data_IF_950426745224
#
_entry.id   IF_950426745224
#
_cell.length_a   1.000
_cell.length_b   1.000
_cell.length_c   1.000
_cell.angle_alpha   90.00
_cell.angle_beta   90.00
_cell.angle_gamma   90.00
#
_symmetry.space_group_name_H-M   'P 1'
#
loop_
_entity.id
_entity.type
_entity.pdbx_description
1 polymer ?
#
# COMPACT_ATOMS: atom_id res chain seq x y z
N UNK A 1 -4.68 50.07 -2.59
CA UNK A 1 -3.83 49.34 -3.40
C UNK A 1 -2.93 48.37 -2.45
N UNK A 2 -3.44 46.98 -2.41
CA UNK A 2 -2.62 46.37 -1.29
C UNK A 2 -1.70 45.71 -1.89
N UNK A 3 -0.35 45.64 -1.75
CA UNK A 3 0.70 44.85 -2.46
C UNK A 3 0.59 43.35 -1.98
N UNK A 4 -0.03 42.65 -2.70
CA UNK A 4 -0.22 41.23 -2.53
C UNK A 4 1.63 40.91 -2.30
N UNK A 5 1.99 39.73 -1.47
CA UNK A 5 3.17 39.52 -1.09
C UNK A 5 3.85 38.31 -2.33
N UNK A 6 5.18 38.70 -2.64
CA UNK A 6 5.19 38.00 -4.06
C UNK A 6 5.90 36.55 -3.52
N UNK A 7 5.28 35.69 -2.20
CA UNK A 7 5.54 34.69 -2.15
C UNK A 7 4.24 33.82 -2.34
N UNK A 8 3.32 34.35 -2.21
CA UNK A 8 1.41 33.66 -2.48
C UNK A 8 1.63 33.20 -3.64
N UNK A 9 2.13 34.22 -4.67
CA UNK A 9 2.19 33.48 -6.32
C UNK A 9 3.09 32.29 -6.76
N UNK A 10 4.05 32.21 -6.12
CA UNK A 10 5.09 31.64 -6.35
C UNK A 10 4.48 29.78 -6.69
N UNK A 11 3.63 29.55 -5.06
CA UNK A 11 2.99 28.35 -4.74
C UNK A 11 1.97 28.05 -5.64
N UNK A 12 1.44 29.18 -6.02
CA UNK A 12 0.20 28.80 -7.13
C UNK A 12 0.60 28.56 -8.26
N UNK A 13 1.52 28.65 -8.84
CA UNK A 13 2.51 27.82 -9.95
C UNK A 13 3.51 26.69 -9.88
N UNK A 14 3.45 26.17 -8.99
CA UNK A 14 4.57 25.26 -8.07
C UNK A 14 3.79 24.04 -9.17
N UNK A 15 4.71 23.03 -10.25
CA UNK A 15 4.03 21.64 -10.19
C UNK A 15 5.36 20.99 -9.45
N UNK A 16 4.36 19.93 -9.57
CA UNK A 16 5.30 18.66 -8.49
C UNK A 16 6.76 18.61 -8.77
N UNK A 17 6.94 18.91 -10.32
CA UNK A 17 8.56 18.25 -11.40
C UNK A 17 9.30 19.42 -10.47
N UNK A 18 8.92 20.38 -10.60
CA UNK A 18 9.30 21.82 -10.29
C UNK A 18 9.63 21.83 -8.91
N UNK A 19 8.79 21.38 -8.02
CA UNK A 19 9.34 20.87 -6.49
C UNK A 19 10.15 20.24 -6.25
N UNK A 20 10.26 18.78 -6.63
CA UNK A 20 10.83 17.74 -6.60
C UNK A 20 11.92 17.57 -7.69
N UNK A 21 12.65 18.08 -7.65
CA UNK A 21 13.48 18.51 -9.27
C UNK A 21 14.18 17.24 -8.68
N UNK A 22 15.00 16.51 -10.30
CA UNK A 22 15.58 15.35 -10.06
C UNK A 22 17.08 15.53 -10.52
N UNK A 23 17.77 14.87 -9.78
CA UNK A 23 19.16 15.51 -9.38
C UNK A 23 20.39 14.44 -9.52
N UNK A 24 20.15 13.63 -9.97
CA UNK A 24 20.98 12.30 -11.04
C UNK A 24 20.08 11.94 -12.08
N UNK A 25 20.64 10.80 -13.20
CA UNK A 25 20.10 10.04 -14.14
C UNK A 25 18.95 9.40 -13.97
N UNK A 26 19.39 8.39 -12.92
CA UNK A 26 18.21 7.38 -11.75
C UNK A 26 16.96 8.07 -11.56
N UNK A 27 17.25 8.94 -10.80
CA UNK A 27 15.85 10.06 -10.68
C UNK A 27 15.47 10.90 -12.25
N UNK A 28 16.06 11.64 -12.81
CA UNK A 28 15.38 11.72 -14.22
C UNK A 28 14.54 10.46 -14.78
N UNK A 29 15.00 9.69 -14.71
CA UNK A 29 14.45 8.23 -15.62
C UNK A 29 13.12 7.94 -14.57
N UNK A 30 13.01 8.12 -12.90
CA UNK A 30 11.66 7.96 -12.55
C UNK A 30 10.83 8.68 -12.64
N UNK A 31 11.49 10.09 -11.81
CA UNK A 31 10.52 11.28 -11.13
C UNK A 31 9.73 11.49 -12.82
N UNK A 32 9.01 11.86 -12.43
CA UNK A 32 7.45 12.55 -13.90
C UNK A 32 6.10 11.81 -13.31
N UNK A 33 5.49 11.70 -14.42
CA UNK A 33 4.17 11.28 -14.51
C UNK A 33 3.96 10.18 -15.53
N UNK A 34 3.37 9.17 -14.55
CA UNK A 34 3.24 8.10 -15.04
C UNK A 34 1.61 7.69 -15.55
N UNK A 35 1.58 7.18 -16.82
CA UNK A 35 -0.14 6.41 -17.00
C UNK A 35 -0.09 5.32 -17.14
N UNK A 36 -1.15 4.31 -16.55
CA UNK A 36 -1.11 3.17 -16.84
C UNK A 36 -1.59 2.55 -18.10
N UNK A 37 -0.53 1.75 -18.35
CA UNK A 37 -0.86 0.98 -19.79
C UNK A 37 -1.99 -0.12 -19.47
N UNK A 38 -3.15 -0.16 -19.43
CA UNK A 38 -4.36 -0.60 -19.58
C UNK A 38 -4.02 -2.25 -19.95
N UNK A 39 -3.66 -2.26 -21.36
CA UNK A 39 -3.50 -3.50 -21.97
C UNK A 39 -2.60 -4.82 -21.25
N UNK A 40 -1.47 -3.84 -20.52
CA UNK A 40 -0.73 -4.83 -19.77
C UNK A 40 -0.84 -4.87 -18.82
N UNK A 41 -2.35 -4.86 -17.94
CA UNK A 41 -2.83 -4.87 -16.68
C UNK A 41 -2.63 -6.82 -16.44
N UNK A 42 -2.32 -7.26 -15.60
CA UNK A 42 -2.83 -8.44 -15.02
C UNK A 42 -3.55 -8.77 -13.63
N UNK A 43 -4.30 -9.35 -13.74
CA UNK A 43 -5.03 -9.21 -11.44
C UNK A 43 -4.92 -11.08 -11.61
N UNK A 44 -4.66 -11.79 -11.08
CA UNK A 44 -4.96 -13.04 -10.61
C UNK A 44 -5.65 -12.79 -9.49
N UNK A 45 -7.15 -13.44 -9.08
CA UNK A 45 -7.20 -13.67 -7.57
C UNK A 45 -7.62 -15.17 -7.64
N UNK A 46 -6.73 -15.28 -6.89
CA UNK A 46 -7.13 -16.42 -6.05
C UNK A 46 -8.31 -16.78 -5.43
N UNK A 47 -9.31 -16.98 -6.16
CA UNK A 47 -10.71 -17.28 -5.32
C UNK A 47 -10.14 -18.38 -3.91
N UNK A 48 -9.98 -18.10 -2.85
CA UNK A 48 -9.63 -19.18 -2.05
C UNK A 48 -10.74 -19.48 -1.69
N UNK A 49 -11.23 -20.86 -2.04
CA UNK A 49 -11.73 -22.10 -1.90
C UNK A 49 -13.26 -21.86 -1.05
N UNK A 50 -14.09 -21.41 -2.73
CA UNK A 50 -15.43 -21.53 -2.29
C UNK A 50 -15.85 -23.17 -2.25
N UNK A 51 -15.57 -23.87 -1.06
CA UNK A 51 -15.87 -25.04 -0.60
C UNK A 51 -17.08 -25.51 -0.84
N UNK A 52 -16.95 -26.79 -2.20
CA UNK A 52 -18.39 -27.27 -2.61
C UNK A 52 -19.64 -27.65 -1.30
N UNK A 53 -20.40 -26.32 -1.58
CA UNK A 53 -21.45 -26.16 -0.98
C UNK A 53 -21.69 -24.68 -0.36
N UNK A 54 -21.14 -23.92 -0.17
CA UNK A 54 -21.37 -22.46 0.19
C UNK A 54 -21.60 -22.11 -1.45
N UNK A 55 -23.21 -21.54 -1.51
CA UNK A 55 -23.53 -20.88 -2.42
C UNK A 55 -23.03 -19.59 -2.65
N UNK A 56 -22.41 -19.41 -4.18
CA UNK A 56 -22.01 -17.32 -3.59
C UNK A 56 -23.34 -16.94 -3.43
N UNK A 57 -23.80 -17.08 -2.88
CA UNK A 57 -24.92 -15.39 -1.81
C UNK A 57 -23.43 -14.81 -2.15
N UNK A 58 -23.39 -13.35 -2.98
CA UNK A 58 -22.63 -12.41 -3.05
C UNK A 58 -22.30 -11.89 -1.23
N UNK A 59 -21.10 -12.39 -0.99
CA UNK A 59 -20.59 -12.01 0.45
C UNK A 59 -21.19 -10.53 0.82
N UNK A 60 -22.59 -10.59 1.88
CA UNK A 60 -22.40 -8.92 2.12
C UNK A 60 -21.62 -8.51 3.14
N UNK A 61 -20.14 -8.57 3.11
CA UNK A 61 -18.77 -8.17 3.55
C UNK A 61 -17.92 -8.08 2.72
N UNK A 62 -18.18 -7.88 1.79
CA UNK A 62 -17.73 -6.91 0.56
C UNK A 62 -18.00 -5.48 0.61
N UNK A 63 -17.57 -4.89 1.06
CA UNK A 63 -18.77 -3.38 1.14
C UNK A 63 -18.59 -3.32 0.02
N UNK A 64 -19.86 -2.91 -0.73
CA UNK A 64 -20.55 -2.40 -1.66
C UNK A 64 -19.71 -1.01 -1.74
N UNK A 65 -18.60 -1.75 -3.34
CA UNK A 65 -17.68 -0.68 -3.75
C UNK A 65 -18.78 0.32 -4.11
N UNK A 66 -18.80 1.57 -4.14
CA UNK A 66 -19.95 2.15 -4.63
C UNK A 66 -18.81 3.23 -6.33
N UNK A 67 -19.75 2.92 -7.12
CA UNK A 67 -19.43 3.86 -8.55
C UNK A 67 -18.14 4.65 -8.40
N UNK A 68 -18.50 5.75 -7.18
CA UNK A 68 -17.60 6.87 -6.54
C UNK A 68 -16.35 6.04 -5.99
N UNK A 69 -16.47 5.00 -5.47
CA UNK A 69 -15.41 4.61 -5.13
C UNK A 69 -13.87 4.12 -5.96
N UNK A 70 -14.69 3.32 -6.85
CA UNK A 70 -14.28 2.85 -7.97
C UNK A 70 -13.63 3.64 -8.67
N UNK A 71 -14.54 4.46 -8.81
CA UNK A 71 -13.88 5.92 -9.82
C UNK A 71 -12.98 6.54 -9.08
N UNK A 72 -12.92 6.93 -8.39
CA UNK A 72 -11.88 7.77 -7.14
C UNK A 72 -10.56 6.36 -7.28
N UNK A 73 -10.45 5.14 -6.76
CA UNK A 73 -9.53 4.37 -7.10
C UNK A 73 -8.81 4.27 -8.55
N UNK A 74 -9.77 3.99 -9.42
CA UNK A 74 -8.88 4.25 -10.86
C UNK A 74 -8.16 5.98 -11.03
N UNK A 75 -8.98 6.75 -10.53
CA UNK A 75 -8.40 7.97 -10.83
C UNK A 75 -6.80 7.95 -10.28
N UNK A 76 -6.67 7.53 -8.62
CA UNK A 76 -5.61 7.29 -8.82
C UNK A 76 -4.24 6.45 -8.59
N UNK A 77 -5.10 5.17 -9.45
CA UNK A 77 -4.38 4.02 -10.07
C UNK A 77 -3.64 4.40 -11.60
N UNK A 78 -4.53 5.08 -12.07
CA UNK A 78 -4.15 5.19 -14.08
C UNK A 78 -3.31 6.20 -14.33
N UNK A 79 -3.23 7.29 -13.15
CA UNK A 79 -2.12 8.10 -13.31
C UNK A 79 -1.73 8.72 -11.90
N UNK A 80 -0.14 8.64 -12.05
CA UNK A 80 0.11 9.39 -10.76
C UNK A 80 1.11 10.20 -11.49
N UNK A 81 1.93 11.24 -10.60
CA UNK A 81 3.25 11.74 -10.14
C UNK A 81 3.93 11.20 -9.51
N UNK A 82 5.45 10.97 -9.79
CA UNK A 82 6.45 9.98 -8.51
C UNK A 82 7.73 11.26 -8.59
N UNK A 83 8.44 11.30 -7.36
CA UNK A 83 9.44 11.76 -7.01
C UNK A 83 10.37 10.76 -6.52
N UNK A 84 11.11 10.39 -6.54
CA UNK A 84 12.55 9.29 -5.88
C UNK A 84 13.19 10.46 -5.72
N UNK A 85 13.77 10.03 -4.10
CA UNK A 85 15.34 11.33 -3.57
C UNK A 85 15.95 10.04 -3.14
N UNK A 86 17.01 9.07 -3.98
CA UNK A 86 17.84 8.40 -3.56
C UNK A 86 18.94 8.11 -2.03
N UNK A 87 19.14 9.86 -1.88
CA UNK A 87 19.97 9.89 -0.95
C UNK A 87 19.08 9.82 -0.05
N UNK A 88 17.85 10.80 0.53
CA UNK A 88 17.08 10.62 1.35
C UNK A 88 16.42 9.55 1.42
N UNK A 89 16.65 8.43 0.38
CA UNK A 89 15.77 6.77 0.07
C UNK A 89 14.27 7.05 0.23
N UNK A 90 13.65 7.77 -0.19
CA UNK A 90 12.49 8.87 -0.36
C UNK A 90 11.66 8.48 -1.53
N UNK A 91 10.03 8.15 -1.46
CA UNK A 91 9.64 8.31 -2.55
C UNK A 91 7.97 9.32 -1.96
N UNK A 92 8.13 10.29 -3.63
CA UNK A 92 6.70 10.81 -3.12
C UNK A 92 5.75 10.44 -4.32
N UNK A 93 4.35 10.38 -3.99
CA UNK A 93 3.27 9.58 -4.67
C UNK A 93 2.29 10.49 -4.82
N UNK A 94 1.84 11.27 -6.04
CA UNK A 94 0.50 12.06 -6.48
C UNK A 94 0.02 11.64 -6.92
N UNK A 95 -1.42 11.69 -6.97
CA UNK A 95 -2.41 11.41 -7.68
C UNK A 95 -3.00 13.01 -8.59
N UNK A 96 -2.87 13.10 -9.66
CA UNK A 96 -3.31 14.90 -10.45
C UNK A 96 -4.69 15.12 -10.23
N UNK A 97 -5.67 14.26 -10.07
CA UNK A 97 -7.05 14.84 -9.49
C UNK A 97 -7.34 14.57 -8.32
N UNK A 98 -6.03 14.86 -7.14
CA UNK A 98 -6.06 15.15 -6.31
C UNK A 98 -7.44 16.48 -5.36
N UNK A 99 -8.10 15.75 -4.43
CA UNK A 99 -9.04 17.06 -3.95
C UNK A 99 -8.44 17.87 -2.96
N UNK A 100 -6.98 17.54 -2.65
CA UNK A 100 -6.60 18.34 -1.49
C UNK A 100 -5.56 19.12 -2.50
N UNK A 101 -4.46 20.10 -1.84
CA UNK A 101 -3.35 20.67 -2.27
C UNK A 101 -2.43 20.81 -3.59
N UNK A 102 -1.83 21.38 -4.55
CA UNK A 102 -1.14 21.14 -5.44
C UNK A 102 0.08 20.42 -5.32
N UNK A 103 0.91 20.47 -3.86
CA UNK A 103 1.75 19.96 -3.13
C UNK A 103 1.11 18.57 -2.18
N UNK A 104 0.28 18.40 -1.81
CA UNK A 104 -0.20 17.38 -1.17
C UNK A 104 0.21 16.27 -1.88
N UNK A 105 0.96 14.91 -1.19
CA UNK A 105 1.57 14.30 -1.38
C UNK A 105 1.75 12.64 -0.35
N UNK A 106 1.92 11.83 -0.72
CA UNK A 106 2.11 10.97 0.15
C UNK A 106 3.15 10.58 -0.22
N UNK A 107 4.24 10.76 1.04
CA UNK A 107 5.70 10.35 1.05
C UNK A 107 6.18 9.40 1.92
N UNK A 108 6.84 8.42 1.64
CA UNK A 108 7.30 7.32 1.92
C UNK A 108 8.93 7.27 2.11
N UNK A 109 9.13 6.78 3.30
CA UNK A 109 10.35 6.52 3.76
C UNK A 109 11.24 5.23 3.53
N UNK A 110 12.02 4.39 2.38
CA UNK A 110 12.33 3.78 2.00
C UNK A 110 13.91 3.12 2.34
N UNK A 111 14.18 2.72 4.10
CA UNK A 111 15.04 2.42 4.52
C UNK A 111 15.66 1.51 5.27
N UNK A 112 14.28 0.40 4.54
CA UNK A 112 13.97 -1.02 5.33
C UNK A 112 13.23 -0.96 6.57
N UNK A 113 13.18 -0.08 7.50
CA UNK A 113 12.81 0.32 8.60
C UNK A 113 10.96 0.27 8.45
N UNK A 114 10.11 -0.11 9.85
CA UNK A 114 8.81 -0.13 9.59
C UNK A 114 8.50 1.50 9.82
N UNK A 115 7.52 1.79 9.38
CA UNK A 115 7.12 3.43 9.12
C UNK A 115 5.29 3.58 8.95
N UNK A 116 4.88 4.27 9.61
CA UNK A 116 3.23 4.68 9.43
C UNK A 116 3.68 5.72 8.35
N UNK A 117 2.68 5.71 7.29
CA UNK A 117 2.20 6.86 6.13
C UNK A 117 0.77 7.28 6.52
N UNK A 118 0.13 8.75 6.74
CA UNK A 118 -1.24 8.86 7.23
C UNK A 118 -1.84 9.51 5.80
N UNK A 119 -0.83 9.96 5.15
CA UNK A 119 -1.52 10.88 3.58
C UNK A 119 -1.75 9.62 2.67
N UNK A 120 -2.67 9.58 2.07
CA UNK A 120 -2.54 8.65 0.57
C UNK A 120 -2.00 9.69 -0.48
N UNK A 121 -2.02 9.13 -1.94
CA UNK A 121 -1.55 9.69 -2.97
C UNK A 121 -2.44 11.26 -3.46
N UNK A 122 -3.71 11.03 -3.10
CA UNK A 122 -4.94 11.83 -3.10
C UNK A 122 -4.59 12.81 -2.29
N UNK A 123 -3.25 13.08 -1.55
CA UNK A 123 -3.34 14.15 -0.53
C UNK A 123 -4.30 14.03 0.96
N UNK A 124 -5.13 13.67 0.90
CA UNK A 124 -6.13 13.31 1.97
C UNK A 124 -5.22 12.43 3.45
N UNK A 125 -5.43 12.64 4.34
CA UNK A 125 -5.59 12.09 5.61
C UNK A 125 -6.54 11.03 5.88
N UNK A 126 -5.63 9.72 6.81
CA UNK A 126 -6.64 8.54 7.08
C UNK A 126 -6.85 9.41 8.74
N UNK A 127 -7.72 9.32 9.30
CA UNK A 127 -8.19 9.63 10.56
C UNK A 127 -6.55 8.75 11.31
N UNK A 128 -6.25 9.60 12.04
CA UNK A 128 -5.22 8.92 12.86
C UNK A 128 -4.93 8.08 14.10
N UNK A 129 -6.55 8.15 14.66
CA UNK A 129 -7.12 7.78 15.60
C UNK A 129 -7.59 6.05 15.97
N UNK A 130 -7.46 5.03 14.46
CA UNK A 130 -7.62 3.72 14.68
C UNK A 130 -6.52 3.08 14.38
N UNK A 131 -5.21 3.37 14.05
CA UNK A 131 -3.72 2.70 14.31
C UNK A 131 -4.25 1.53 12.99
N UNK A 132 -5.25 1.23 12.19
CA UNK A 132 -5.50 0.62 11.39
C UNK A 132 -5.31 0.57 10.01
N UNK A 133 -4.71 1.87 9.67
CA UNK A 133 -3.89 1.79 8.49
C UNK A 133 -2.65 2.87 8.44
N UNK A 134 -1.66 2.22 7.24
CA UNK A 134 -0.68 3.20 6.85
C UNK A 134 0.88 2.69 7.50
N UNK A 135 0.57 1.15 8.01
CA UNK A 135 1.75 0.42 8.27
C UNK A 135 2.53 0.31 7.01
N UNK A 136 4.17 0.51 7.16
CA UNK A 136 4.72 -0.18 5.81
C UNK A 136 6.29 -0.55 6.56
N UNK A 137 6.90 -1.49 5.12
CA UNK A 137 7.84 -1.22 5.12
C UNK A 137 8.12 -1.29 3.57
N UNK A 138 9.25 0.03 3.64
CA UNK A 138 9.93 0.42 2.15
C UNK A 138 11.05 -0.05 2.07
N UNK A 139 11.82 -0.69 1.21
CA UNK A 139 13.53 -0.92 0.99
C UNK A 139 14.25 -0.21 -0.77
N UNK A 140 14.40 0.59 -0.80
CA UNK A 140 14.96 1.48 -1.67
C UNK A 140 16.56 0.16 -1.97
N UNK A 141 16.79 -0.50 -3.01
CA UNK A 141 17.60 -1.14 -3.42
C UNK A 141 18.28 -1.17 -5.16
N UNK A 142 20.02 -1.29 -5.25
CA UNK A 142 20.39 -0.69 -6.17
C UNK A 142 20.80 -2.16 -6.25
N UNK A 143 20.49 -2.73 -7.39
CA UNK A 143 20.87 -4.53 -7.85
C UNK A 143 21.75 -4.40 -9.04
N UNK A 144 21.85 -3.63 -9.52
CA UNK A 144 22.84 -3.48 -10.56
C UNK A 144 23.13 -1.73 -11.08
N UNK A 145 24.20 -1.59 -11.64
CA UNK A 145 24.34 -0.18 -11.86
C UNK A 145 23.03 0.79 -12.81
N UNK A 146 22.22 1.18 -12.11
CA UNK A 146 21.38 1.68 -13.03
C UNK A 146 20.34 1.13 -12.78
N UNK A 147 20.10 0.02 -12.01
CA UNK A 147 19.16 -0.88 -12.04
C UNK A 147 18.56 -0.41 -10.29
N UNK A 148 17.75 0.48 -10.09
CA UNK A 148 16.53 0.56 -8.99
C UNK A 148 15.14 -0.20 -8.89
N UNK A 149 15.21 -0.66 -7.75
CA UNK A 149 14.36 -1.71 -6.99
C UNK A 149 13.95 -0.77 -5.87
N UNK A 150 12.20 -1.07 -5.43
CA UNK A 150 11.35 -0.66 -4.39
C UNK A 150 11.00 -1.71 -3.66
N UNK A 151 10.86 -2.03 -2.55
CA UNK A 151 10.11 -3.21 -2.41
C UNK A 151 9.27 -2.44 -1.38
N UNK A 152 7.78 -2.43 -1.46
CA UNK A 152 6.95 -2.16 -0.66
C UNK A 152 6.11 -2.99 -0.11
N UNK A 153 5.85 -3.07 1.25
CA UNK A 153 5.09 -3.72 2.16
C UNK A 153 4.21 -2.89 2.76
N UNK A 154 2.56 -2.59 2.37
CA UNK A 154 1.73 -2.08 3.18
C UNK A 154 0.59 -2.76 4.19
N UNK A 155 0.63 -2.91 5.27
CA UNK A 155 -0.67 -3.07 6.19
C UNK A 155 -1.69 -2.07 5.99
N UNK A 156 -3.12 -2.98 5.96
CA UNK A 156 -4.38 -2.57 6.54
C UNK A 156 -5.03 -4.14 7.69
N UNK A 157 -5.12 -3.16 8.43
CA UNK A 157 -5.26 -4.12 9.62
C UNK A 157 -7.01 -3.65 10.15
N UNK A 158 -7.71 -4.60 10.00
CA UNK A 158 -8.97 -4.79 10.30
C UNK A 158 -9.13 -4.59 12.13
N UNK A 159 -9.76 -4.01 12.85
CA UNK A 159 -10.28 -4.03 14.05
C UNK A 159 -11.41 -5.06 14.31
N UNK A 160 -12.62 -4.81 13.55
CA UNK A 160 -13.96 -5.31 13.40
C UNK A 160 -13.89 -7.06 13.32
N UNK A 161 -14.81 -7.55 14.48
CA UNK A 161 -15.00 -9.09 14.03
C UNK A 161 -15.59 -9.60 12.54
N UNK A 162 -15.02 -10.54 12.01
CA UNK A 162 -15.46 -10.88 10.76
C UNK A 162 -14.92 -10.32 9.33
N UNK A 163 -14.06 -9.31 9.62
CA UNK A 163 -13.04 -8.07 8.53
C UNK A 163 -12.17 -8.58 8.25
N UNK A 164 -11.50 -9.12 7.09
CA UNK A 164 -9.77 -9.38 7.07
C UNK A 164 -9.14 -8.50 7.13
N UNK A 165 -8.02 -8.47 7.76
CA UNK A 165 -6.74 -7.90 7.06
C UNK A 165 -5.97 -7.82 5.95
N UNK A 166 -5.50 -6.96 5.55
CA UNK A 166 -4.86 -7.06 3.91
C UNK A 166 -3.13 -6.85 4.10
N UNK A 167 -2.04 -7.40 3.62
CA UNK A 167 -0.67 -6.73 3.28
C UNK A 167 -0.48 -6.83 1.87
N UNK A 168 -0.30 -6.01 1.18
CA UNK A 168 0.15 -5.80 0.26
C UNK A 168 1.68 -5.60 -0.17
N UNK A 169 2.00 -6.67 -0.89
CA UNK A 169 3.64 -6.83 -1.22
C UNK A 169 3.49 -6.37 -2.64
N UNK A 170 4.58 -5.13 -2.95
CA UNK A 170 4.97 -4.54 -3.92
C UNK A 170 6.47 -4.76 -4.71
N UNK A 171 7.16 -4.69 -5.66
CA UNK A 171 8.28 -4.68 -6.19
C UNK A 171 7.83 -3.65 -7.43
N UNK A 172 8.75 -2.49 -7.40
CA UNK A 172 8.19 -1.75 -7.85
C UNK A 172 9.90 -1.37 -9.04
N UNK A 173 9.80 -1.83 -10.52
CA UNK A 173 10.81 -1.64 -10.80
C UNK A 173 10.73 -0.70 -12.26
N UNK A 174 11.88 -0.17 -12.35
CA UNK A 174 12.24 1.27 -13.87
C UNK A 174 13.11 -0.11 -14.92
N UNK A 175 11.99 -0.58 -16.44
CA UNK A 175 12.60 -1.02 -17.27
C UNK A 175 13.37 -0.15 -17.95
N UNK A 176 14.85 -0.71 -18.83
CA UNK A 176 15.13 0.33 -19.83
C UNK A 176 14.26 0.31 -21.01
N UNK A 177 13.31 0.19 -21.24
CA UNK A 177 12.02 0.54 -22.45
C UNK A 177 11.51 1.83 -22.18
N UNK A 178 11.57 2.59 -20.61
CA UNK A 178 11.34 3.28 -20.32
C UNK A 178 9.71 2.97 -19.38
N UNK A 179 9.69 2.28 -19.38
CA UNK A 179 8.23 1.68 -18.17
C UNK A 179 8.57 1.29 -16.63
N UNK A 180 7.68 1.39 -16.22
CA UNK A 180 7.97 1.26 -14.80
C UNK A 180 6.42 0.01 -14.42
N UNK A 181 6.98 -0.49 -13.61
CA UNK A 181 6.24 -1.83 -13.60
C UNK A 181 6.47 -2.25 -12.10
N UNK A 182 5.28 -2.50 -11.55
CA UNK A 182 4.65 -2.51 -10.24
C UNK A 182 4.43 -3.84 -10.27
N UNK A 183 4.79 -5.02 -10.07
CA UNK A 183 4.23 -6.16 -9.35
C UNK A 183 4.29 -6.65 -8.19
N UNK A 184 3.17 -7.60 -7.27
CA UNK A 184 3.04 -7.91 -5.95
C UNK A 184 1.98 -8.98 -6.09
N UNK A 185 1.85 -9.29 -5.00
CA UNK A 185 0.98 -9.71 -3.93
C UNK A 185 -0.11 -9.25 -3.00
N UNK A 186 -1.28 -9.94 -2.95
CA UNK A 186 -1.72 -9.78 -1.54
C UNK A 186 -2.18 -10.38 -0.93
N UNK A 187 -1.88 -10.99 0.64
CA UNK A 187 -2.37 -11.27 1.41
C UNK A 187 -3.56 -10.81 2.17
N UNK A 188 -3.96 -11.99 2.91
CA UNK A 188 -5.25 -11.83 3.53
C UNK A 188 -5.27 -12.80 4.70
N UNK A 189 -6.05 -12.23 5.95
CA UNK A 189 -5.72 -12.85 7.28
C UNK A 189 -7.29 -14.25 6.90
N UNK A 190 -6.97 -15.26 6.83
CA UNK A 190 -8.12 -16.41 6.62
C UNK A 190 -8.49 -16.54 8.02
N UNK A 191 -8.42 -15.88 9.45
CA UNK A 191 -8.75 -15.96 10.43
C UNK A 191 -10.37 -14.74 10.30
N UNK A 192 -11.52 -15.24 11.67
CA UNK A 192 -12.60 -14.90 12.20
C UNK A 192 -12.08 -13.10 12.48
N UNK A 193 -11.21 -12.78 13.09
CA UNK A 193 -10.33 -11.61 13.64
C UNK A 193 -8.66 -11.54 13.31
N UNK A 194 -8.92 -10.18 13.32
CA UNK A 194 -6.94 -10.07 12.89
C UNK A 194 -6.65 -9.97 14.52
N UNK A 195 -6.77 -8.89 15.53
CA UNK A 195 -6.69 -8.74 16.67
C UNK A 195 -7.82 -9.58 17.52
N UNK A 196 -6.96 -9.84 19.25
CA UNK A 196 -8.33 -10.41 20.33
C UNK A 196 -9.27 -8.56 20.65
N UNK A 197 -9.88 -9.08 21.29
CA UNK A 197 -10.69 -8.03 22.18
C UNK A 197 -10.02 -7.24 22.77
N UNK A 198 -8.86 -8.25 23.62
CA UNK A 198 -7.56 -7.40 24.46
C UNK A 198 -6.98 -6.23 23.81
N UNK A 199 -6.77 -6.37 22.63
CA UNK A 199 -5.59 -6.01 21.67
C UNK A 199 -6.08 -4.69 21.47
N UNK A 200 -6.98 -4.76 20.43
CA UNK A 200 -8.28 -4.11 20.06
C UNK A 200 -7.74 -2.24 20.27
N UNK A 201 -8.17 -1.97 21.95
CA UNK A 201 -7.71 -0.89 22.24
C UNK A 201 -6.09 -0.10 22.23
N UNK A 202 -5.23 -1.08 21.73
CA UNK A 202 -3.89 -0.56 21.79
C UNK A 202 -3.05 -0.79 20.49
N UNK A 203 -4.11 -1.32 19.56
CA UNK A 203 -3.50 -1.53 17.66
C UNK A 203 -3.13 0.21 17.50
N UNK A 204 -3.72 1.16 18.05
CA UNK A 204 -3.46 2.41 17.72
C UNK A 204 -1.45 2.67 17.91
N UNK A 205 -1.18 2.04 19.34
CA UNK A 205 0.06 2.65 19.78
C UNK A 205 1.14 1.12 19.44
N UNK A 206 0.60 -0.02 18.81
CA UNK A 206 1.64 -0.94 19.03
C UNK A 206 2.71 -1.00 17.73
N UNK A 207 4.05 -1.27 18.09
CA UNK A 207 4.53 -0.79 16.66
C UNK A 207 3.79 -2.13 15.64
N UNK A 208 4.34 -2.27 14.32
CA UNK A 208 4.31 -2.55 13.69
C UNK A 208 4.72 -4.04 13.45
N UNK A 209 6.20 -4.16 14.11
CA UNK A 209 6.72 -5.59 14.77
C UNK A 209 5.69 -6.58 16.21
N UNK A 210 5.30 -5.42 16.57
CA UNK A 210 4.28 -6.20 17.70
C UNK A 210 3.44 -6.78 17.19
N UNK A 211 2.69 -5.97 16.21
CA UNK A 211 1.49 -5.86 15.72
C UNK A 211 1.28 -7.66 15.03
N UNK A 212 2.58 -7.53 14.12
CA UNK A 212 2.74 -8.93 13.17
C UNK A 212 2.81 -10.07 14.83
N UNK A 213 3.57 -9.67 15.99
CA UNK A 213 3.97 -10.76 16.96
C UNK A 213 2.56 -10.93 17.91
N UNK A 214 1.65 -10.34 17.77
CA UNK A 214 0.57 -10.29 18.74
C UNK A 214 -0.20 -11.49 17.68
N UNK A 215 -0.30 -11.00 16.40
CA UNK A 215 -1.08 -11.76 15.46
C UNK A 215 -0.51 -13.43 15.63
N UNK A 216 0.68 -13.60 15.08
CA UNK A 216 1.18 -14.99 15.93
C UNK A 216 0.97 -15.55 16.81
N UNK A 217 1.19 -14.80 17.96
CA UNK A 217 0.53 -15.61 19.54
C UNK A 217 -0.86 -15.83 19.68
N UNK A 218 -1.66 -14.80 19.33
CA UNK A 218 -3.64 -15.12 18.87
C UNK A 218 -3.69 -16.40 17.89
N UNK A 219 -2.93 -16.46 17.23
CA UNK A 219 -3.07 -17.96 16.11
C UNK A 219 -2.57 -19.28 16.82
N UNK A 220 -1.66 -19.60 17.94
CA UNK A 220 -1.10 -20.44 18.51
C UNK A 220 -1.78 -20.27 19.57
N UNK A 221 -2.33 -19.25 20.21
CA UNK A 221 -3.80 -20.11 21.27
C UNK A 221 -5.02 -20.31 20.60
N UNK A 222 -5.32 -20.35 19.60
CA UNK A 222 -6.28 -20.81 18.90
C UNK A 222 -5.84 -22.36 18.21
N UNK A 223 -4.82 -22.45 18.01
CA UNK A 223 -4.34 -23.84 17.52
C UNK A 223 -3.97 -24.66 18.60
N UNK A 224 -4.50 -24.96 19.83
CA UNK A 224 -4.27 -25.46 20.88
C UNK A 224 -5.32 -26.67 21.02
N UNK A 225 -5.05 -28.18 21.06
CA UNK A 225 -6.45 -28.94 21.08
C UNK A 225 -6.12 -29.29 22.49
N UNK A 226 -7.66 -29.42 23.14
CA UNK A 226 -7.51 -30.26 24.72
C UNK A 226 -6.92 -31.61 23.89
N UNK A 227 -6.13 -31.95 24.33
CA UNK A 227 -5.20 -33.12 25.17
C UNK A 227 -5.71 -34.10 24.15
N UNK A 228 -4.23 -34.82 23.93
CA UNK A 228 -4.02 -35.83 23.67
C UNK A 228 -4.10 -36.75 22.24
N UNK A 229 -2.84 -36.46 21.24
CA UNK A 229 -2.68 -37.38 20.19
C UNK A 229 -1.95 -36.65 19.71
N UNK A 230 -1.02 -37.26 18.51
CA UNK A 230 0.41 -36.85 18.08
C UNK A 230 0.45 -36.59 16.09
N UNK A 231 0.51 -35.77 15.91
CA UNK A 231 1.50 -34.96 14.75
C UNK A 231 1.33 -33.76 13.64
N UNK A 232 1.46 -33.48 13.57
CA UNK A 232 2.48 -32.46 12.55
C UNK A 232 0.99 -31.63 11.77
N UNK A 233 0.51 -30.61 11.80
CA UNK A 233 0.91 -29.14 11.15
C UNK A 233 0.76 -27.84 11.65
N UNK A 234 1.50 -26.81 11.67
CA UNK A 234 1.11 -25.51 12.57
C UNK A 234 -0.23 -25.05 11.80
N UNK A 235 -0.75 -24.15 13.06
CA UNK A 235 -1.10 -22.88 12.48
C UNK A 235 -0.63 -21.74 13.33
N UNK A 236 0.15 -20.99 12.25
CA UNK A 236 0.48 -19.59 12.36
C UNK A 236 -0.90 -19.17 11.75
N UNK A 237 -1.64 -18.01 12.33
CA UNK A 237 -2.56 -17.45 11.15
C UNK A 237 -2.59 -16.83 9.42
N UNK A 238 -2.68 -18.07 9.16
CA UNK A 238 -2.08 -17.88 7.73
C UNK A 238 -2.82 -17.04 7.08
N UNK A 239 -1.83 -16.06 6.59
CA UNK A 239 -2.03 -14.86 5.70
C UNK A 239 -1.99 -16.01 4.63
N UNK A 240 -2.97 -16.16 4.04
CA UNK A 240 -3.97 -16.50 2.42
C UNK A 240 -3.21 -15.76 1.59
N UNK A 241 -2.77 -16.37 0.56
CA UNK A 241 -2.83 -15.83 -0.82
C UNK A 241 -4.16 -15.02 -1.21
N UNK A 242 -4.06 -13.64 -1.40
CA UNK A 242 -5.68 -13.20 -1.88
C UNK A 242 -5.39 -13.37 -3.14
N UNK A 243 -4.40 -13.07 -4.36
CA UNK A 243 -4.08 -12.57 -5.70
C UNK A 243 -2.88 -11.56 -5.82
N UNK A 244 -2.89 -11.62 -7.29
CA UNK A 244 -1.78 -11.21 -7.21
C UNK A 244 -1.68 -10.54 -8.64
N UNK A 245 -0.70 -9.37 -8.45
CA UNK A 245 -1.38 -8.10 -9.87
C UNK A 245 0.39 -8.05 -10.63
N UNK A 246 0.08 -7.12 -11.34
CA UNK A 246 0.99 -6.50 -12.31
C UNK A 246 0.63 -5.54 -12.83
N UNK A 247 0.95 -4.49 -12.95
CA UNK A 247 0.64 -2.79 -13.72
C UNK A 247 1.98 -2.39 -14.18
N UNK A 248 2.06 -1.92 -15.72
CA UNK A 248 2.80 -1.49 -16.04
C UNK A 248 2.33 -0.07 -16.57
N UNK A 249 3.51 0.72 -16.35
CA UNK A 249 2.94 2.38 -16.69
C UNK A 249 4.21 2.90 -17.71
N UNK A 250 3.65 3.80 -18.06
CA UNK A 250 4.54 4.93 -19.85
C UNK A 250 4.01 5.53 -19.12
N UNK A 251 5.85 6.62 -19.33
CA UNK A 251 6.27 7.92 -18.96
C UNK A 251 5.13 8.74 -19.63
N UNK A 252 4.88 10.07 -19.35
CA UNK A 252 4.38 11.00 -19.56
C UNK A 252 4.97 12.58 -19.96
#
# INVERSE_FOLDING_TARGET
>A
MSSASPSQSIERNATFKMTFPPRNAVERSWNGQWVLDMDDVQWDVNEVSSSPGRKINADPRVPDVSLFSLVELMSQVVRFELAIDIESRSVRVRAPQSLAGRLDCMHLVLDGKARVFRMFPNGISSYAGEGSQGDYFGEMRVEAPGQLVIFLEIFRWSLEEGTPSYHVRSCIEFHRNGRLAVRGDILVTTGPSTFTAEEIPYVGEMSLRAKRKSVEKAAARHSQPASGAPRNNSPVIPWGEYGRFRLCYSKV
#
